data_IF_916274792346
#
_entry.id   IF_916274792346
#
_cell.length_a   1.000
_cell.length_b   1.000
_cell.length_c   1.000
_cell.angle_alpha   90.00
_cell.angle_beta   90.00
_cell.angle_gamma   90.00
#
_symmetry.space_group_name_H-M   'P 1'
#
loop_
_entity.id
_entity.type
_entity.pdbx_description
1 polymer ?
#
# COMPACT_ATOMS: atom_id res chain seq x y z
N UNK A 1 -64.56 -12.01 -90.05
CA UNK A 1 -62.98 -11.85 -89.68
C UNK A 1 -62.93 -10.25 -89.81
N UNK A 2 -63.59 -9.75 -89.06
CA UNK A 2 -64.18 -8.05 -88.99
C UNK A 2 -62.81 -7.11 -88.82
N UNK A 3 -63.07 -5.69 -89.45
CA UNK A 3 -62.53 -4.90 -89.47
C UNK A 3 -62.61 -3.65 -88.65
N UNK A 4 -61.12 -3.08 -88.89
CA UNK A 4 -60.75 -1.59 -89.00
C UNK A 4 -61.58 -0.67 -87.44
N UNK A 5 -60.77 0.20 -87.09
CA UNK A 5 -60.62 1.72 -86.93
C UNK A 5 -61.47 2.35 -85.87
N UNK A 6 -60.12 3.59 -84.96
CA UNK A 6 -60.74 4.56 -84.51
C UNK A 6 -62.50 4.97 -83.84
N UNK A 7 -61.77 5.63 -82.49
CA UNK A 7 -62.22 7.35 -82.20
C UNK A 7 -62.95 7.10 -80.95
N UNK A 8 -61.91 7.72 -79.85
CA UNK A 8 -62.81 8.73 -78.66
C UNK A 8 -63.43 9.29 -79.24
N UNK A 9 -64.69 10.20 -78.54
CA UNK A 9 -64.60 10.05 -76.64
C UNK A 9 -66.14 10.14 -75.94
N UNK A 10 -65.92 10.16 -74.99
CA UNK A 10 -66.93 11.13 -74.38
C UNK A 10 -67.17 11.04 -72.93
N UNK A 11 -66.96 12.15 -71.93
CA UNK A 11 -67.50 12.43 -70.76
C UNK A 11 -67.50 11.84 -69.34
N UNK A 12 -66.86 12.59 -68.08
CA UNK A 12 -67.73 12.37 -67.01
C UNK A 12 -68.13 10.97 -65.95
N UNK A 13 -67.57 11.14 -65.12
CA UNK A 13 -67.67 12.34 -63.59
C UNK A 13 -66.87 11.55 -62.56
N UNK A 14 -66.45 13.33 -61.82
CA UNK A 14 -65.48 13.51 -61.11
C UNK A 14 -66.17 13.05 -59.84
N UNK A 15 -65.48 13.00 -58.87
CA UNK A 15 -64.96 12.50 -57.54
C UNK A 15 -63.63 12.83 -56.99
N UNK A 16 -63.09 13.83 -57.33
CA UNK A 16 -61.84 14.60 -57.00
C UNK A 16 -62.66 15.18 -55.69
N UNK A 17 -61.92 14.24 -53.97
CA UNK A 17 -62.08 14.97 -52.68
C UNK A 17 -61.33 15.81 -52.67
N UNK A 18 -61.58 17.43 -52.68
CA UNK A 18 -60.27 18.48 -52.49
C UNK A 18 -60.32 18.45 -50.86
N UNK A 19 -59.12 17.38 -50.17
CA UNK A 19 -58.60 18.04 -49.10
C UNK A 19 -58.25 19.31 -48.93
N UNK A 20 -58.49 19.60 -47.53
CA UNK A 20 -58.55 21.71 -46.98
C UNK A 20 -56.84 21.49 -47.26
N UNK A 21 -56.35 22.84 -47.90
CA UNK A 21 -55.77 23.16 -47.50
C UNK A 21 -54.57 23.38 -46.50
N UNK A 22 -53.70 22.88 -45.86
CA UNK A 22 -53.19 23.33 -44.58
C UNK A 22 -52.40 24.65 -44.45
N UNK A 23 -52.82 25.64 -43.86
CA UNK A 23 -52.17 27.28 -44.04
C UNK A 23 -50.71 26.81 -42.91
N UNK A 24 -49.71 27.35 -43.69
CA UNK A 24 -48.14 26.95 -43.00
C UNK A 24 -48.04 28.17 -42.75
N UNK A 25 -47.55 28.91 -40.96
CA UNK A 25 -47.10 29.37 -40.46
C UNK A 25 -46.56 29.20 -39.13
N UNK A 26 -46.28 30.19 -38.14
CA UNK A 26 -45.38 29.96 -36.71
C UNK A 26 -45.99 28.95 -36.04
N UNK A 27 -45.01 28.14 -35.94
CA UNK A 27 -44.71 26.51 -35.55
C UNK A 27 -45.87 25.47 -36.28
N UNK A 28 -45.98 25.87 -37.42
CA UNK A 28 -46.86 25.33 -38.92
C UNK A 28 -46.18 24.68 -39.79
N UNK A 29 -45.07 23.50 -39.75
CA UNK A 29 -44.33 23.51 -40.76
C UNK A 29 -45.16 22.79 -41.97
N UNK A 30 -44.31 22.96 -42.91
CA UNK A 30 -45.57 22.25 -44.35
C UNK A 30 -45.55 21.01 -44.53
N UNK A 31 -46.48 20.21 -44.34
CA UNK A 31 -47.22 18.58 -44.33
C UNK A 31 -45.99 17.97 -45.03
N UNK A 32 -45.53 18.75 -46.23
CA UNK A 32 -44.74 17.66 -47.20
C UNK A 32 -43.32 17.08 -46.45
N UNK A 33 -42.92 18.47 -45.60
CA UNK A 33 -41.54 18.42 -44.52
C UNK A 33 -41.46 17.90 -43.32
N UNK A 34 -42.67 17.63 -42.63
CA UNK A 34 -42.83 16.93 -41.66
C UNK A 34 -42.81 15.32 -41.66
N UNK A 35 -41.68 15.34 -40.75
CA UNK A 35 -41.22 13.36 -40.12
C UNK A 35 -42.72 12.89 -40.05
N UNK A 36 -42.78 11.51 -40.25
CA UNK A 36 -43.92 10.98 -40.13
C UNK A 36 -43.74 10.20 -38.47
N UNK A 37 -44.78 10.37 -37.77
CA UNK A 37 -44.95 9.82 -36.43
C UNK A 37 -43.90 8.73 -35.83
N UNK A 38 -42.43 8.55 -35.87
CA UNK A 38 -42.09 7.50 -35.68
C UNK A 38 -41.40 6.71 -36.40
N UNK A 39 -40.92 7.53 -37.18
CA UNK A 39 -40.00 7.59 -38.44
C UNK A 39 -38.92 9.13 -37.96
N UNK A 40 -37.53 8.38 -37.79
CA UNK A 40 -36.75 9.39 -37.85
C UNK A 40 -35.95 9.72 -38.82
N UNK A 41 -36.05 11.32 -39.19
CA UNK A 41 -35.22 11.91 -40.45
C UNK A 41 -33.99 11.22 -40.46
N UNK A 42 -33.22 10.99 -39.99
CA UNK A 42 -31.99 10.20 -40.16
C UNK A 42 -32.03 8.49 -39.63
N UNK A 43 -32.33 7.76 -40.88
CA UNK A 43 -32.32 6.74 -40.56
C UNK A 43 -30.96 5.63 -40.37
N UNK A 44 -30.16 6.38 -40.41
CA UNK A 44 -28.82 6.18 -39.85
C UNK A 44 -28.11 6.57 -38.79
N UNK A 45 -29.34 7.23 -38.41
CA UNK A 45 -29.03 8.15 -36.66
C UNK A 45 -29.22 7.00 -35.53
N UNK A 46 -28.52 7.51 -34.71
CA UNK A 46 -28.42 6.62 -33.63
C UNK A 46 -29.75 5.83 -33.37
N UNK A 47 -30.20 4.71 -32.94
CA UNK A 47 -31.74 4.46 -32.94
C UNK A 47 -32.10 4.38 -31.13
N UNK A 48 -33.71 4.79 -31.29
CA UNK A 48 -34.54 5.09 -30.08
C UNK A 48 -34.14 4.15 -28.74
N UNK A 49 -33.32 4.29 -27.79
CA UNK A 49 -32.75 2.95 -27.02
C UNK A 49 -31.57 2.39 -26.79
N UNK A 50 -30.75 2.73 -27.88
CA UNK A 50 -29.58 2.17 -28.23
C UNK A 50 -28.64 2.72 -26.48
N UNK A 51 -28.54 2.13 -25.66
CA UNK A 51 -27.29 1.85 -24.52
C UNK A 51 -25.68 1.92 -24.98
N UNK A 52 -25.10 3.00 -24.24
CA UNK A 52 -24.05 2.67 -24.78
C UNK A 52 -23.01 1.55 -24.44
N UNK A 53 -22.02 1.02 -25.25
CA UNK A 53 -21.36 -0.81 -24.75
C UNK A 53 -20.83 0.33 -24.01
N UNK A 54 -20.49 -0.62 -22.42
CA UNK A 54 -19.36 -0.34 -21.50
C UNK A 54 -18.25 -1.17 -22.53
N UNK A 55 -17.20 -0.30 -22.69
CA UNK A 55 -16.23 -1.34 -22.76
C UNK A 55 -15.65 -1.44 -21.66
N UNK A 56 -15.45 -3.64 -21.08
CA UNK A 56 -15.31 -3.79 -19.84
C UNK A 56 -13.52 -3.55 -20.31
N UNK A 57 -13.19 -2.72 -19.54
CA UNK A 57 -11.50 -2.85 -19.36
C UNK A 57 -11.64 -3.44 -17.88
N UNK A 58 -10.74 -4.17 -18.43
CA UNK A 58 -11.09 -4.98 -16.93
C UNK A 58 -10.09 -4.26 -15.92
N UNK A 59 -10.81 -4.64 -14.32
CA UNK A 59 -10.18 -3.50 -13.34
C UNK A 59 -8.88 -3.27 -13.39
N UNK A 60 -8.21 -4.48 -13.55
CA UNK A 60 -6.47 -4.69 -13.10
C UNK A 60 -6.28 -3.77 -13.90
N UNK A 61 -6.17 -4.00 -15.18
CA UNK A 61 -5.38 -2.80 -16.26
C UNK A 61 -5.27 -1.79 -16.56
N UNK A 62 -6.97 -0.96 -16.12
CA UNK A 62 -7.16 0.32 -15.92
C UNK A 62 -6.37 0.95 -14.68
N UNK A 63 -6.27 -0.25 -13.25
CA UNK A 63 -5.65 0.39 -12.20
C UNK A 63 -3.98 0.45 -12.84
N UNK A 64 -3.41 -0.66 -13.73
CA UNK A 64 -2.11 -0.55 -13.93
C UNK A 64 -2.13 0.84 -14.74
N UNK A 65 -2.57 1.02 -15.96
CA UNK A 65 -2.40 2.12 -16.55
C UNK A 65 -2.66 3.79 -15.76
N UNK A 66 -2.71 3.95 -14.93
CA UNK A 66 -3.25 5.10 -13.72
C UNK A 66 -2.21 4.62 -12.99
N UNK A 67 -1.64 4.36 -12.25
CA UNK A 67 -0.50 3.74 -11.43
C UNK A 67 0.85 4.29 -12.24
N UNK A 68 0.84 3.65 -13.67
CA UNK A 68 2.45 4.09 -14.78
C UNK A 68 2.16 5.73 -15.25
N UNK A 69 1.33 5.94 -15.16
CA UNK A 69 0.47 7.22 -15.56
C UNK A 69 0.82 8.27 -14.43
N UNK A 70 0.70 7.52 -13.35
CA UNK A 70 0.86 8.32 -12.07
C UNK A 70 2.35 8.68 -11.15
N UNK A 71 2.76 7.40 -11.68
CA UNK A 71 4.77 7.45 -10.90
C UNK A 71 5.63 7.79 -12.54
N UNK A 72 5.07 8.35 -13.62
CA UNK A 72 5.55 8.72 -14.59
C UNK A 72 6.15 10.12 -14.33
N UNK A 73 7.54 10.39 -14.54
CA UNK A 73 8.69 11.55 -14.23
C UNK A 73 7.76 12.87 -15.30
N UNK A 74 7.94 14.02 -14.72
CA UNK A 74 7.39 14.82 -15.48
C UNK A 74 8.76 16.43 -14.81
N UNK A 75 8.90 16.92 -15.60
CA UNK A 75 9.67 18.22 -15.26
C UNK A 75 9.00 19.68 -15.15
N UNK A 76 8.76 20.05 -13.55
CA UNK A 76 8.13 20.95 -13.00
C UNK A 76 8.70 22.13 -12.53
N UNK A 77 8.28 23.57 -12.80
CA UNK A 77 9.18 24.55 -12.56
C UNK A 77 8.91 25.30 -11.00
N UNK A 78 9.79 24.74 -10.46
CA UNK A 78 9.48 25.65 -8.52
C UNK A 78 10.17 26.91 -8.88
N UNK A 79 9.67 28.49 -8.85
CA UNK A 79 10.40 29.26 -9.01
C UNK A 79 12.03 29.45 -9.71
N UNK A 80 13.24 29.33 -9.46
CA UNK A 80 14.03 29.47 -10.56
C UNK A 80 14.73 27.68 -10.91
N UNK A 81 14.08 26.86 -9.86
CA UNK A 81 14.70 25.58 -9.97
C UNK A 81 13.68 24.38 -11.16
N UNK A 82 14.14 23.60 -11.68
CA UNK A 82 13.20 22.75 -12.45
C UNK A 82 13.47 21.16 -11.53
N UNK A 83 12.56 20.30 -11.41
CA UNK A 83 12.61 19.21 -10.28
C UNK A 83 12.09 18.53 -11.61
N UNK A 84 12.21 17.00 -11.68
CA UNK A 84 11.97 16.38 -12.28
C UNK A 84 10.96 15.47 -10.89
N UNK A 85 10.26 15.33 -10.77
CA UNK A 85 8.77 14.38 -10.16
C UNK A 85 8.36 13.50 -10.52
N UNK A 86 7.33 12.58 -10.27
CA UNK A 86 5.98 11.87 -10.58
C UNK A 86 4.67 12.55 -10.67
N UNK A 87 4.15 12.30 -11.66
CA UNK A 87 3.39 13.19 -11.99
C UNK A 87 2.06 13.37 -11.03
N UNK A 88 1.88 12.13 -10.14
CA UNK A 88 1.24 12.71 -9.08
C UNK A 88 1.87 13.26 -7.76
N UNK A 89 2.50 13.38 -7.78
CA UNK A 89 3.38 14.53 -6.38
C UNK A 89 3.47 16.22 -6.99
N UNK A 90 3.44 15.80 -8.06
CA UNK A 90 3.65 17.51 -8.94
C UNK A 90 1.92 18.19 -8.73
N UNK A 91 1.14 17.18 -9.37
CA UNK A 91 -0.52 17.06 -8.63
C UNK A 91 -0.90 17.52 -7.49
N UNK A 92 -0.08 16.50 -6.98
CA UNK A 92 -0.83 16.87 -5.20
C UNK A 92 -0.27 18.10 -4.48
N UNK A 93 1.36 18.54 -4.96
CA UNK A 93 1.89 20.03 -4.94
C UNK A 93 1.30 20.90 -5.32
N UNK A 94 0.48 21.06 -6.79
CA UNK A 94 -0.39 21.75 -7.56
C UNK A 94 -1.69 21.83 -6.12
N UNK A 95 -1.88 21.20 -6.20
CA UNK A 95 -3.36 20.84 -5.24
C UNK A 95 -3.30 21.90 -4.30
N UNK A 96 -2.06 21.15 -3.49
CA UNK A 96 -1.39 21.66 -2.09
C UNK A 96 -1.50 23.79 -1.71
N UNK A 97 -0.65 24.12 -3.23
CA UNK A 97 -0.90 25.21 -3.11
C UNK A 97 -1.98 26.26 -3.67
N UNK A 98 -2.55 25.65 -4.27
CA UNK A 98 -4.07 26.02 -4.83
C UNK A 98 -4.77 26.35 -3.60
N UNK A 99 -4.91 25.19 -2.42
CA UNK A 99 -5.33 25.23 -1.35
C UNK A 99 -5.04 26.07 -0.17
N UNK A 100 -3.73 26.23 -0.38
CA UNK A 100 -3.27 27.46 0.84
C UNK A 100 -3.26 28.77 -0.10
N UNK A 101 -3.44 29.00 -1.04
CA UNK A 101 -3.77 30.01 -1.76
C UNK A 101 -5.17 30.53 -1.75
N UNK A 102 -6.17 29.44 -0.65
CA UNK A 102 -7.14 30.42 -0.64
C UNK A 102 -8.62 29.56 -1.84
N UNK A 103 -8.01 28.54 -2.94
CA UNK A 103 -9.41 28.37 -3.74
C UNK A 103 -9.91 26.87 -3.25
N UNK A 104 -10.85 27.37 -2.54
CA UNK A 104 -12.22 26.51 -1.95
C UNK A 104 -12.23 25.68 -2.31
N UNK A 105 -12.22 25.04 -3.66
CA UNK A 105 -12.51 23.48 -4.08
C UNK A 105 -11.40 22.65 -3.45
N UNK A 106 -10.09 23.39 -4.38
CA UNK A 106 -8.47 22.60 -3.98
C UNK A 106 -8.58 22.60 -2.63
N UNK A 107 -8.96 23.10 -1.71
CA UNK A 107 -8.79 23.14 -0.05
C UNK A 107 -9.88 22.29 0.38
N UNK A 108 -11.18 22.18 -0.27
CA UNK A 108 -12.19 21.09 0.50
C UNK A 108 -11.43 19.72 -0.32
N UNK A 109 -11.02 19.13 -1.81
CA UNK A 109 -10.68 17.94 -1.61
C UNK A 109 -9.07 17.96 -1.43
N UNK A 110 -8.54 18.96 -0.83
CA UNK A 110 -7.07 18.78 -0.40
C UNK A 110 -7.47 18.27 1.27
N UNK A 111 -8.63 18.80 2.10
CA UNK A 111 -8.62 18.55 3.12
C UNK A 111 -9.67 17.16 3.15
N UNK A 112 -10.06 16.68 2.44
CA UNK A 112 -11.15 15.36 2.12
C UNK A 112 -9.53 14.43 1.89
N UNK A 113 -8.59 14.67 1.37
CA UNK A 113 -7.65 14.00 0.79
C UNK A 113 -6.76 13.26 2.12
N UNK A 114 -6.23 14.47 3.08
CA UNK A 114 -5.64 14.06 4.11
C UNK A 114 -6.40 13.77 4.88
N UNK A 115 -7.88 13.91 5.51
CA UNK A 115 -8.76 12.79 6.15
C UNK A 115 -9.08 11.27 6.17
N UNK A 116 -9.04 11.23 4.52
CA UNK A 116 -8.78 9.77 4.23
C UNK A 116 -8.01 9.29 4.17
N UNK A 117 -6.66 9.83 3.87
CA UNK A 117 -5.56 8.88 4.41
C UNK A 117 -5.39 9.03 5.58
N UNK A 118 -5.01 9.98 6.45
CA UNK A 118 -5.01 10.14 8.25
C UNK A 118 -5.89 8.57 8.88
N UNK A 119 -7.24 8.44 8.27
CA UNK A 119 -8.00 7.30 8.70
C UNK A 119 -7.58 5.89 8.09
N UNK A 120 -7.64 6.08 7.00
CA UNK A 120 -6.78 4.65 6.74
C UNK A 120 -5.32 4.22 6.95
N UNK A 121 -4.20 5.62 7.32
CA UNK A 121 -3.20 5.59 8.33
C UNK A 121 -3.90 5.02 9.89
N UNK A 122 -4.40 5.20 10.30
CA UNK A 122 -5.45 5.28 11.41
C UNK A 122 -6.15 3.59 11.94
N UNK A 123 -6.61 3.08 10.60
CA UNK A 123 -7.21 2.01 10.81
C UNK A 123 -6.40 0.86 10.24
N UNK A 124 -5.39 1.16 9.72
CA UNK A 124 -4.22 0.18 9.58
C UNK A 124 -3.68 0.08 10.51
N UNK A 125 -3.20 1.03 11.70
CA UNK A 125 -2.43 0.90 12.80
C UNK A 125 -3.55 -0.12 13.50
N UNK A 126 -4.54 0.57 13.77
CA UNK A 126 -5.70 -0.59 14.64
C UNK A 126 -5.41 -1.75 14.35
N UNK A 127 -5.52 -2.18 13.41
CA UNK A 127 -5.30 -3.83 12.70
C UNK A 127 -4.61 -4.09 12.54
N UNK A 128 -3.54 -3.43 12.97
CA UNK A 128 -2.15 -3.98 13.44
C UNK A 128 -2.38 -4.14 15.12
N UNK A 129 -2.76 -3.46 15.47
CA UNK A 129 -2.68 -3.62 16.81
C UNK A 129 -3.03 -4.31 17.36
N UNK A 130 -4.59 -4.80 16.63
CA UNK A 130 -5.29 -6.25 17.26
C UNK A 130 -4.64 -7.16 17.24
N UNK A 131 -4.25 -7.25 16.09
CA UNK A 131 -3.94 -8.95 15.60
C UNK A 131 -2.19 -8.92 16.39
N UNK A 132 -1.67 -8.06 16.79
CA UNK A 132 -0.49 -8.18 18.03
C UNK A 132 -0.67 -8.16 18.73
N UNK A 133 -2.25 -8.14 19.55
CA UNK A 133 -2.17 -7.97 20.94
C UNK A 133 -2.82 -9.50 21.11
N UNK A 134 -3.87 -9.98 20.04
CA UNK A 134 -4.64 -11.59 19.65
C UNK A 134 -3.11 -12.58 19.83
N UNK A 135 -2.25 -12.02 19.29
CA UNK A 135 -0.89 -12.95 18.77
C UNK A 135 0.41 -13.11 20.36
N UNK A 136 0.27 -11.99 20.73
CA UNK A 136 0.84 -11.89 22.32
C UNK A 136 0.12 -12.88 22.91
N UNK A 137 -1.13 -12.48 23.28
CA UNK A 137 -1.99 -13.26 24.63
C UNK A 137 -2.08 -14.59 23.90
N UNK A 138 -2.30 -14.62 22.65
CA UNK A 138 -2.17 -16.86 22.19
C UNK A 138 -1.06 -17.08 22.74
N UNK A 139 0.14 -16.43 22.73
CA UNK A 139 1.16 -17.11 22.62
C UNK A 139 1.74 -16.98 24.20
N UNK A 140 1.68 -16.11 25.21
CA UNK A 140 2.00 -16.05 26.32
C UNK A 140 0.82 -17.21 27.12
N UNK A 141 -0.33 -17.30 26.62
CA UNK A 141 -1.18 -18.79 27.38
C UNK A 141 -0.65 -19.95 26.84
N UNK A 142 -0.56 -20.20 25.42
CA UNK A 142 0.36 -21.00 25.38
C UNK A 142 1.79 -21.66 26.02
N UNK A 143 3.14 -20.56 25.93
CA UNK A 143 4.12 -20.56 26.65
C UNK A 143 3.63 -21.03 28.25
N UNK A 144 2.54 -20.25 28.98
CA UNK A 144 2.24 -20.36 30.53
C UNK A 144 1.71 -21.55 30.53
N UNK A 145 0.85 -22.79 29.90
CA UNK A 145 0.44 -23.58 29.61
C UNK A 145 1.18 -24.78 29.56
N UNK A 146 2.40 -24.36 28.48
CA UNK A 146 3.58 -25.76 28.32
C UNK A 146 4.52 -25.40 29.47
N UNK A 147 4.60 -24.22 30.54
CA UNK A 147 5.75 -24.21 31.66
C UNK A 147 4.58 -25.14 32.61
N UNK A 148 3.43 -24.99 32.85
CA UNK A 148 2.82 -25.45 33.79
C UNK A 148 2.52 -26.86 33.61
N UNK A 149 2.66 -26.92 32.76
CA UNK A 149 2.92 -28.88 31.93
C UNK A 149 4.13 -29.62 31.85
N UNK A 150 5.23 -28.94 31.98
CA UNK A 150 6.48 -29.29 32.13
C UNK A 150 7.02 -29.57 30.69
N UNK A 151 6.05 -29.28 29.64
CA UNK A 151 6.07 -29.22 28.16
C UNK A 151 7.42 -28.57 27.43
N UNK A 152 8.16 -29.19 26.31
CA UNK A 152 9.18 -28.03 25.74
C UNK A 152 8.69 -26.84 25.43
N UNK A 153 8.77 -25.82 25.96
CA UNK A 153 8.63 -24.35 25.87
C UNK A 153 8.39 -24.08 24.24
N UNK A 154 7.21 -23.68 23.53
CA UNK A 154 7.60 -23.34 21.93
C UNK A 154 7.84 -21.87 22.00
N UNK A 155 8.96 -22.05 21.04
CA UNK A 155 9.66 -20.21 20.79
C UNK A 155 8.74 -20.11 19.29
N UNK A 156 8.47 -19.09 19.47
CA UNK A 156 7.27 -18.53 18.04
C UNK A 156 8.51 -16.97 17.11
N UNK A 157 8.08 -17.21 16.09
CA UNK A 157 8.49 -16.16 15.59
C UNK A 157 7.11 -15.43 15.14
N UNK A 158 7.47 -13.83 15.38
CA UNK A 158 8.30 -13.00 16.68
C UNK A 158 8.34 -14.02 17.78
N UNK A 159 8.62 -13.73 18.66
CA UNK A 159 8.11 -13.78 19.81
C UNK A 159 7.69 -13.03 20.78
N UNK A 160 6.69 -12.95 21.47
CA UNK A 160 5.72 -12.22 22.48
C UNK A 160 6.57 -10.95 23.27
N UNK A 161 7.93 -11.51 23.53
CA UNK A 161 8.12 -10.32 24.52
C UNK A 161 8.68 -9.01 23.02
N UNK A 162 9.44 -9.52 21.96
CA UNK A 162 9.92 -8.88 20.89
C UNK A 162 8.42 -8.26 20.35
N UNK A 163 7.77 -7.99 20.73
CA UNK A 163 6.30 -6.85 20.19
C UNK A 163 5.86 -6.19 21.81
N UNK A 164 6.50 -5.09 21.20
CA UNK A 164 6.14 -3.68 22.35
C UNK A 164 5.06 -2.95 21.64
N UNK A 165 4.24 -2.57 22.15
CA UNK A 165 2.83 -1.69 21.83
C UNK A 165 3.02 -0.13 22.69
N UNK A 166 2.90 0.86 22.19
CA UNK A 166 2.26 2.42 22.99
C UNK A 166 1.25 1.99 23.23
N UNK A 167 0.66 1.86 24.32
CA UNK A 167 -1.53 1.83 24.38
C UNK A 167 -1.89 3.33 24.20
N UNK A 168 -1.08 4.39 23.89
CA UNK A 168 -1.59 5.75 24.08
C UNK A 168 -1.13 6.16 22.23
N UNK A 169 -0.25 5.54 21.78
CA UNK A 169 -0.60 6.04 20.32
C UNK A 169 -0.70 5.43 19.52
N UNK A 170 -1.04 4.15 19.70
CA UNK A 170 -1.52 2.74 18.98
C UNK A 170 -0.47 2.30 18.01
N UNK A 171 1.10 2.34 18.48
CA UNK A 171 2.19 2.32 17.59
C UNK A 171 2.99 0.79 17.76
N UNK A 172 3.01 0.01 17.14
CA UNK A 172 3.71 -1.06 17.55
C UNK A 172 5.09 -1.15 17.23
N UNK A 173 5.63 -2.13 17.72
CA UNK A 173 7.42 -1.78 17.34
C UNK A 173 7.53 -3.37 17.96
N UNK A 174 8.69 -3.87 16.43
CA UNK A 174 9.07 -5.17 16.52
C UNK A 174 10.40 -4.81 16.95
N UNK A 175 11.47 -5.67 17.66
CA UNK A 175 12.20 -5.04 18.32
C UNK A 175 13.22 -6.79 18.24
N UNK A 176 12.71 -7.74 18.00
CA UNK A 176 13.51 -9.20 17.53
C UNK A 176 13.18 -9.99 16.20
N UNK A 177 13.49 -10.55 16.12
CA UNK A 177 13.35 -11.40 14.44
C UNK A 177 11.98 -11.63 14.23
N UNK A 178 11.28 -10.91 12.57
CA UNK A 178 10.35 -11.74 12.20
C UNK A 178 10.22 -12.92 11.53
N UNK A 179 11.50 -13.44 11.16
CA UNK A 179 11.46 -14.44 10.45
C UNK A 179 12.42 -15.34 10.46
N UNK A 180 12.42 -16.46 10.09
CA UNK A 180 13.35 -17.73 10.38
C UNK A 180 14.86 -17.71 10.13
N UNK A 181 15.16 -16.81 8.99
CA UNK A 181 15.93 -16.38 8.52
C UNK A 181 17.03 -15.62 9.26
N UNK A 182 16.29 -14.38 9.98
CA UNK A 182 16.22 -13.20 10.66
C UNK A 182 16.95 -13.48 11.83
N UNK A 183 16.31 -15.46 12.79
CA UNK A 183 16.38 -15.58 13.85
C UNK A 183 17.99 -16.30 13.71
N UNK A 184 18.28 -17.04 12.85
CA UNK A 184 19.38 -17.77 12.83
C UNK A 184 20.90 -16.44 12.90
N UNK A 185 20.79 -15.65 11.77
CA UNK A 185 21.67 -14.40 12.44
C UNK A 185 21.59 -13.84 13.65
N UNK A 186 19.89 -13.77 14.46
CA UNK A 186 19.75 -13.07 15.96
C UNK A 186 20.82 -13.76 16.79
N UNK A 187 20.55 -15.59 16.35
CA UNK A 187 21.01 -16.15 17.34
C UNK A 187 22.76 -16.16 17.36
N UNK A 188 23.18 -15.89 16.70
CA UNK A 188 24.96 -16.06 15.98
C UNK A 188 24.95 -14.24 16.91
N UNK A 189 24.50 -13.61 16.28
CA UNK A 189 24.78 -12.22 17.25
C UNK A 189 24.42 -12.37 18.38
N UNK A 190 23.73 -12.88 19.14
CA UNK A 190 23.46 -13.14 20.66
C UNK A 190 24.60 -14.04 21.06
N UNK A 191 25.37 -15.51 20.74
CA UNK A 191 25.87 -16.01 20.73
C UNK A 191 27.42 -15.13 20.80
N UNK A 192 28.01 -14.32 20.18
CA UNK A 192 28.83 -13.56 19.78
C UNK A 192 29.06 -13.04 20.76
N UNK A 193 27.78 -11.66 21.45
CA UNK A 193 27.76 -11.24 22.66
C UNK A 193 28.28 -11.58 23.70
N UNK A 194 27.32 -13.02 24.50
CA UNK A 194 27.80 -13.88 24.88
C UNK A 194 29.28 -14.00 25.14
N UNK A 195 29.89 -14.53 24.12
CA UNK A 195 31.27 -15.32 24.14
C UNK A 195 32.06 -13.88 24.65
N UNK A 196 32.11 -12.82 23.78
CA UNK A 196 32.57 -11.73 24.70
C UNK A 196 32.44 -10.95 25.52
N UNK A 197 31.60 -11.39 26.13
CA UNK A 197 30.89 -10.93 27.73
C UNK A 197 31.74 -11.71 28.80
N UNK A 198 32.07 -13.49 28.31
CA UNK A 198 32.66 -14.13 28.95
C UNK A 198 34.39 -14.35 28.93
N UNK A 199 34.87 -13.98 27.38
CA UNK A 199 35.63 -13.65 27.50
C UNK A 199 36.70 -12.39 28.42
N UNK A 200 35.66 -10.94 28.46
CA UNK A 200 36.30 -9.88 29.14
C UNK A 200 36.60 -10.41 30.54
N UNK A 201 35.32 -11.64 31.16
CA UNK A 201 35.48 -11.90 32.24
C UNK A 201 36.85 -12.82 32.86
N UNK A 202 37.11 -13.80 31.25
CA UNK A 202 38.19 -14.51 31.97
C UNK A 202 39.79 -13.15 31.52
N UNK A 203 39.59 -12.48 31.30
CA UNK A 203 40.69 -11.80 30.53
C UNK A 203 40.90 -10.43 31.82
N UNK A 204 39.84 -10.03 32.57
CA UNK A 204 39.90 -9.20 33.60
C UNK A 204 40.23 -10.48 35.02
N UNK A 205 39.72 -11.56 34.98
CA UNK A 205 40.61 -12.31 35.60
C UNK A 205 42.35 -12.42 35.86
N UNK A 206 42.21 -12.28 34.25
CA UNK A 206 44.12 -13.03 34.25
C UNK A 206 44.98 -11.00 34.06
N UNK A 207 43.96 -9.87 33.95
CA UNK A 207 44.55 -9.07 34.43
C UNK A 207 44.83 -9.06 35.91
N UNK A 208 44.05 -9.16 37.13
CA UNK A 208 43.44 -9.61 38.16
C UNK A 208 45.09 -10.17 39.07
N UNK A 209 45.06 -11.61 37.92
CA UNK A 209 46.54 -12.37 38.79
C UNK A 209 47.79 -11.80 38.09
N UNK A 210 48.16 -10.72 36.83
CA UNK A 210 49.15 -10.51 36.51
C UNK A 210 49.87 -9.45 37.62
N UNK A 211 50.91 -9.69 37.24
CA UNK A 211 51.93 -8.65 38.21
C UNK A 211 53.03 -7.89 37.27
N UNK A 212 52.78 -8.47 35.70
CA UNK A 212 53.74 -7.56 34.69
C UNK A 212 52.76 -6.78 33.95
N UNK A 213 53.41 -5.39 34.22
CA UNK A 213 52.81 -4.01 33.76
C UNK A 213 52.80 -4.16 32.47
N UNK A 214 53.44 -4.53 31.11
CA UNK A 214 53.31 -4.65 30.23
C UNK A 214 52.29 -6.12 29.74
N UNK A 215 52.17 -7.00 29.90
CA UNK A 215 50.77 -8.02 30.07
C UNK A 215 49.46 -7.25 30.36
N UNK A 216 49.62 -7.05 31.47
CA UNK A 216 48.47 -5.96 32.07
C UNK A 216 48.30 -4.66 31.14
N UNK A 217 48.80 -3.96 30.36
CA UNK A 217 48.14 -3.01 29.20
C UNK A 217 47.69 -3.81 27.96
N UNK A 218 48.47 -4.82 27.88
CA UNK A 218 47.87 -5.58 26.67
C UNK A 218 46.34 -6.55 26.76
N UNK A 219 46.23 -6.73 27.90
CA UNK A 219 45.25 -7.16 28.76
C UNK A 219 44.02 -6.17 28.47
N UNK A 220 44.55 -4.92 28.75
CA UNK A 220 43.38 -3.74 29.07
C UNK A 220 43.01 -3.34 27.63
N UNK A 221 43.81 -3.37 26.90
CA UNK A 221 43.98 -2.79 25.39
C UNK A 221 42.60 -3.84 24.42
N UNK A 222 42.95 -5.22 25.33
CA UNK A 222 42.08 -6.23 24.18
C UNK A 222 40.69 -6.32 24.88
N UNK A 223 40.41 -5.70 26.45
CA UNK A 223 39.47 -5.85 27.03
C UNK A 223 38.32 -4.74 26.54
N UNK A 224 39.10 -3.34 26.24
CA UNK A 224 39.19 -2.23 25.78
C UNK A 224 38.31 -2.62 24.02
N UNK A 225 38.98 -3.40 23.33
CA UNK A 225 38.20 -3.38 22.08
C UNK A 225 37.21 -4.64 21.71
N UNK A 226 36.79 -5.53 22.82
CA UNK A 226 35.48 -6.01 22.87
C UNK A 226 35.09 -5.65 23.21
N UNK A 227 34.73 -4.17 24.51
CA UNK A 227 33.78 -3.12 24.29
C UNK A 227 33.36 -2.84 23.78
N UNK A 228 34.56 -2.03 22.22
CA UNK A 228 33.93 -1.41 21.24
C UNK A 228 33.28 -1.82 20.34
N UNK A 229 33.37 -3.84 20.56
CA UNK A 229 32.04 -4.49 19.34
C UNK A 229 31.11 -4.88 19.99
N UNK A 230 31.15 -5.22 21.65
CA UNK A 230 30.14 -5.15 22.90
C UNK A 230 28.96 -3.94 21.98
N UNK A 231 29.61 -2.37 22.33
CA UNK A 231 29.27 -1.01 21.70
C UNK A 231 28.32 -1.15 20.26
N UNK A 232 29.44 -1.52 19.01
CA UNK A 232 28.48 -1.12 18.11
C UNK A 232 27.56 -2.48 17.75
N UNK A 233 27.38 -3.69 18.78
CA UNK A 233 26.37 -4.56 18.07
C UNK A 233 25.36 -4.08 19.24
N UNK A 234 25.54 -3.38 20.15
CA UNK A 234 24.20 -2.68 21.21
C UNK A 234 23.70 -1.76 20.22
N UNK A 235 23.64 -1.10 18.77
CA UNK A 235 22.76 -0.25 18.24
C UNK A 235 21.71 -1.72 17.86
N UNK A 236 22.42 -2.65 17.21
CA UNK A 236 21.34 -3.74 15.99
C UNK A 236 20.43 -4.84 18.23
N UNK A 237 21.00 -5.09 18.97
CA UNK A 237 21.15 -5.69 20.19
C UNK A 237 20.67 -5.02 21.77
N UNK A 238 20.17 -4.00 21.61
CA UNK A 238 19.94 -4.10 23.22
C UNK A 238 20.21 -4.63 24.23
N UNK A 239 20.70 -4.64 25.63
CA UNK A 239 21.33 -4.97 26.40
C UNK A 239 19.82 -5.58 27.17
N UNK A 240 18.49 -4.50 27.07
CA UNK A 240 17.37 -5.05 27.89
C UNK A 240 16.39 -6.10 26.78
N UNK A 241 16.83 -6.32 26.12
CA UNK A 241 15.76 -7.20 25.18
C UNK A 241 16.16 -8.58 25.76
N UNK A 242 14.60 -9.02 25.65
CA UNK A 242 14.79 -10.55 26.23
C UNK A 242 15.38 -11.93 24.84
N UNK A 243 16.03 -11.99 25.48
CA UNK A 243 16.57 -13.59 24.71
C UNK A 243 15.92 -14.66 25.17
N UNK A 244 15.04 -15.88 24.29
CA UNK A 244 14.55 -16.78 24.16
C UNK A 244 15.47 -17.72 24.58
N UNK A 245 14.67 -18.68 26.13
CA UNK A 245 15.34 -20.28 26.54
C UNK A 245 16.18 -20.78 25.34
N UNK A 246 15.49 -21.17 23.96
CA UNK A 246 16.17 -22.08 23.06
C UNK A 246 17.13 -21.28 22.32
N UNK A 247 17.11 -19.83 22.43
CA UNK A 247 18.85 -19.27 21.55
C UNK A 247 20.29 -19.60 22.99
N UNK A 248 19.69 -19.59 23.98
CA UNK A 248 20.81 -19.76 24.91
C UNK A 248 21.03 -21.14 25.43
N UNK A 249 20.07 -21.79 24.85
CA UNK A 249 20.64 -23.71 24.29
C UNK A 249 21.15 -23.57 23.01
N UNK A 250 21.04 -23.27 22.22
CA UNK A 250 21.58 -22.75 20.96
C UNK A 250 22.93 -22.21 21.78
N UNK A 251 23.70 -21.29 22.21
CA UNK A 251 24.57 -20.76 22.38
C UNK A 251 25.49 -21.84 23.15
N UNK A 252 24.64 -21.99 23.99
CA UNK A 252 25.23 -23.91 24.95
C UNK A 252 25.88 -24.99 24.04
N UNK A 253 25.15 -25.01 23.29
CA UNK A 253 25.08 -26.39 22.38
C UNK A 253 26.50 -26.44 21.27
N UNK A 254 26.73 -25.07 20.99
CA UNK A 254 27.92 -25.09 19.75
C UNK A 254 28.76 -23.61 20.19
N UNK A 255 29.85 -24.24 21.12
CA UNK A 255 30.10 -22.91 21.69
C UNK A 255 31.26 -22.49 20.60
N UNK A 256 32.01 -23.61 19.74
CA UNK A 256 32.84 -23.31 19.15
C UNK A 256 32.67 -23.12 17.34
N UNK A 257 31.37 -22.33 17.64
CA UNK A 257 30.83 -20.94 16.31
C UNK A 257 31.17 -19.73 16.99
N UNK A 258 31.59 -19.43 18.35
CA UNK A 258 31.67 -18.29 18.75
C UNK A 258 32.86 -17.93 19.53
N UNK A 259 33.59 -18.91 20.13
CA UNK A 259 34.71 -18.49 20.55
C UNK A 259 35.98 -18.95 19.25
N UNK A 260 36.93 -17.57 19.55
CA UNK A 260 37.89 -17.86 18.36
C UNK A 260 39.06 -18.28 19.54
#
# INVERSE_FOLDING_TARGET
>A
MDKRLSNLPTSLENNNQSNPTYEVGYKKPPVHTQFKKGQSGNQNGRPKGAKNKSKDIPSTLLADLILEEAYREISVHEGDKTLTIPMVKAALRSLAMNAAKGKHYSQRLFLKLVGETQTAMENKKFQLFEAVIEYKQRWNDEIDRAKAWNQPIPDPIPHPEHLVFDPRTGDVRFIGPMSKEEKKEWDLWVARKLGWIDEIKELEKELKDTKDCKLAKILQDDIDHIWQLIDAVRKMLPDDIFIPPSTLEFVKTKPDLYGF
#
